data_IF_450357797141
#
_entry.id   IF_450357797141
#
_cell.length_a   1.000
_cell.length_b   1.000
_cell.length_c   1.000
_cell.angle_alpha   90.00
_cell.angle_beta   90.00
_cell.angle_gamma   90.00
#
_symmetry.space_group_name_H-M   'P 1'
#
loop_
_entity.id
_entity.type
_entity.pdbx_description
1 polymer ?
#
# COMPACT_ATOMS: atom_id res chain seq x y z
N UNK A 1 13.55 14.65 -8.28
CA UNK A 1 13.92 13.24 -9.26
C UNK A 1 13.25 12.31 -8.49
N UNK A 2 12.36 11.30 -9.11
CA UNK A 2 11.92 10.06 -7.99
C UNK A 2 13.32 9.08 -7.96
N UNK A 3 13.13 8.14 -6.86
CA UNK A 3 13.77 6.82 -6.76
C UNK A 3 13.61 6.23 -7.80
N UNK A 4 14.07 4.76 -7.56
CA UNK A 4 13.53 3.83 -8.60
C UNK A 4 11.83 3.67 -7.94
N UNK A 5 11.35 3.70 -7.39
CA UNK A 5 10.52 3.00 -7.01
C UNK A 5 9.27 3.94 -7.76
N UNK A 6 9.55 5.38 -8.00
CA UNK A 6 8.91 5.80 -9.13
C UNK A 6 8.79 5.91 -10.33
N UNK A 7 8.88 4.70 -10.62
CA UNK A 7 9.18 4.38 -12.27
C UNK A 7 7.88 3.47 -12.44
N UNK A 8 7.12 4.32 -13.46
CA UNK A 8 5.58 3.99 -14.24
C UNK A 8 6.02 2.95 -15.08
N UNK A 9 5.17 2.37 -14.61
CA UNK A 9 4.96 0.74 -15.51
C UNK A 9 5.91 -0.47 -14.91
N UNK A 10 6.60 -0.21 -14.26
CA UNK A 10 7.75 -0.66 -13.18
C UNK A 10 6.89 -2.02 -12.48
N UNK A 11 7.39 -2.98 -12.53
CA UNK A 11 6.58 -4.15 -11.70
C UNK A 11 7.57 -4.34 -10.54
N UNK A 12 7.31 -4.27 -9.32
CA UNK A 12 8.04 -4.23 -8.12
C UNK A 12 7.77 -5.71 -7.00
N UNK A 13 8.72 -6.56 -7.13
CA UNK A 13 8.14 -7.90 -6.40
C UNK A 13 8.48 -7.67 -4.88
N UNK A 14 7.20 -8.19 -4.39
CA UNK A 14 7.36 -8.84 -2.60
C UNK A 14 7.00 -9.33 -1.86
N UNK A 15 6.89 -10.36 -1.20
CA UNK A 15 7.19 -11.41 -0.52
C UNK A 15 6.01 -12.06 -0.67
N UNK A 16 4.61 -11.20 -0.96
CA UNK A 16 3.26 -11.37 -0.93
C UNK A 16 2.43 -11.44 -2.46
N UNK A 17 3.43 -10.74 -3.03
CA UNK A 17 3.09 -10.43 -4.63
C UNK A 17 4.49 -9.56 -5.31
N UNK A 18 3.66 -8.51 -5.74
CA UNK A 18 3.96 -7.59 -6.73
C UNK A 18 3.07 -6.06 -6.41
N UNK A 19 3.78 -5.29 -6.87
CA UNK A 19 3.19 -4.08 -7.34
C UNK A 19 3.45 -3.44 -8.22
N UNK A 20 2.61 -2.58 -9.02
CA UNK A 20 3.06 -2.00 -10.25
C UNK A 20 2.15 -0.33 -10.23
N UNK A 21 3.28 1.04 -10.14
CA UNK A 21 3.48 2.01 -10.50
C UNK A 21 2.21 2.38 -11.67
N UNK A 22 1.31 3.08 -11.90
CA UNK A 22 0.40 3.65 -12.60
C UNK A 22 0.66 4.39 -13.37
N UNK A 23 0.61 5.33 -12.30
CA UNK A 23 0.27 7.03 -12.56
C UNK A 23 1.10 7.77 -10.83
N UNK A 24 1.74 8.63 -11.35
CA UNK A 24 2.32 9.45 -10.19
C UNK A 24 2.54 10.83 -10.33
N UNK A 25 1.95 11.46 -9.29
CA UNK A 25 1.36 13.26 -9.52
C UNK A 25 1.81 13.82 -8.45
N UNK A 26 1.58 15.10 -8.73
CA UNK A 26 1.61 15.78 -7.09
C UNK A 26 0.67 15.29 -6.50
N UNK A 27 0.43 15.14 -5.59
CA UNK A 27 -0.32 14.75 -4.10
C UNK A 27 -1.54 13.10 -4.59
N UNK A 28 -1.20 12.35 -5.64
CA UNK A 28 -1.43 11.16 -5.67
C UNK A 28 -0.41 10.26 -6.46
N UNK A 29 -0.37 9.00 -6.24
CA UNK A 29 -0.20 7.68 -7.19
C UNK A 29 -1.61 6.95 -6.92
N UNK A 30 -1.24 6.05 -8.25
CA UNK A 30 -2.44 4.59 -8.82
C UNK A 30 -1.04 3.50 -8.49
N UNK A 31 -1.47 2.81 -7.84
CA UNK A 31 -0.88 1.20 -8.21
C UNK A 31 -1.64 -0.23 -8.47
N UNK A 32 -1.43 -1.14 -9.19
CA UNK A 32 -2.11 -1.80 -9.43
C UNK A 32 -0.96 -3.06 -8.61
N UNK A 33 -1.97 -3.69 -7.70
CA UNK A 33 -1.77 -4.76 -6.71
C UNK A 33 -1.78 -5.90 -6.94
N UNK A 34 -0.60 -7.04 -6.57
CA UNK A 34 -1.14 -8.16 -7.24
C UNK A 34 -0.49 -9.23 -5.95
N UNK A 35 -1.59 -10.03 -5.55
CA UNK A 35 -1.75 -10.68 -4.16
C UNK A 35 -1.89 -12.34 -4.27
N UNK A 36 -0.45 -12.85 -4.16
CA UNK A 36 -0.72 -14.53 -4.23
C UNK A 36 -1.85 -14.84 -3.65
N UNK A 37 -1.98 -16.39 -4.23
CA UNK A 37 -3.01 -16.60 -3.54
C UNK A 37 -2.58 -17.39 -1.99
N UNK A 38 -3.07 -17.23 -1.03
CA UNK A 38 -3.18 -17.29 0.14
C UNK A 38 -2.01 -15.95 1.23
N UNK A 39 -1.82 -15.23 0.18
CA UNK A 39 -0.70 -14.75 0.97
C UNK A 39 -1.32 -13.08 1.64
N UNK A 40 -0.70 -12.18 2.31
CA UNK A 40 -1.71 -11.03 2.78
C UNK A 40 -0.40 -10.28 2.63
N UNK A 41 -0.24 -9.05 2.96
CA UNK A 41 0.28 -7.74 2.87
C UNK A 41 0.34 -7.71 4.65
N UNK A 42 1.76 -6.92 4.90
CA UNK A 42 1.53 -6.66 6.49
C UNK A 42 0.27 -6.14 7.37
N UNK A 43 0.11 -6.21 8.49
CA UNK A 43 -0.73 -5.36 9.15
C UNK A 43 0.05 -3.70 9.19
N UNK A 44 -0.95 -3.12 8.80
CA UNK A 44 -0.25 -1.65 8.64
C UNK A 44 -0.54 -0.88 8.65
N UNK A 45 0.02 0.59 8.42
CA UNK A 45 -0.61 1.82 8.81
C UNK A 45 0.53 3.36 8.31
N UNK A 46 -0.35 4.24 7.65
CA UNK A 46 0.80 5.11 7.07
C UNK A 46 0.15 6.74 7.80
N UNK A 47 1.17 7.18 7.93
CA UNK A 47 1.12 8.71 8.48
C UNK A 47 0.88 9.84 7.44
N UNK A 48 1.24 9.65 6.11
CA UNK A 48 1.15 10.84 5.28
C UNK A 48 -0.08 10.61 4.26
N UNK A 49 -0.58 9.49 4.35
CA UNK A 49 -1.70 9.27 3.42
C UNK A 49 -2.93 8.22 3.43
N UNK A 50 -3.69 9.16 2.57
CA UNK A 50 -4.85 7.58 2.64
C UNK A 50 -4.94 7.08 1.42
N UNK A 51 -5.63 6.09 1.23
CA UNK A 51 -5.77 4.99 0.04
C UNK A 51 -7.50 4.77 -0.24
N UNK A 52 -7.83 4.54 -1.37
CA UNK A 52 -8.75 3.75 -2.10
C UNK A 52 -8.13 2.88 -2.77
N UNK A 53 -9.27 1.46 -2.42
CA UNK A 53 -8.64 0.37 -2.76
C UNK A 53 -10.19 0.01 -3.97
N UNK A 54 -9.58 -0.80 -5.12
CA UNK A 54 -10.82 -1.50 -6.01
C UNK A 54 -10.50 -2.79 -6.32
N UNK A 55 -11.23 -3.89 -5.72
CA UNK A 55 -11.19 -5.21 -6.32
C UNK A 55 -11.13 -5.10 -7.87
N UNK A 56 -10.29 -5.50 -8.99
CA UNK A 56 -10.74 -5.54 -9.97
C UNK A 56 -10.47 -7.15 -10.32
N UNK A 57 -9.67 -8.01 -9.54
CA UNK A 57 -9.78 -9.49 -10.21
C UNK A 57 -9.83 -10.30 -8.65
N UNK A 58 -10.37 -11.16 -8.51
CA UNK A 58 -10.71 -11.96 -7.15
C UNK A 58 -11.73 -11.75 -5.90
N UNK A 59 -11.00 -11.78 -4.76
CA UNK A 59 -11.56 -11.47 -3.56
C UNK A 59 -11.04 -11.22 -2.40
N UNK A 60 -11.24 -9.98 -2.17
CA UNK A 60 -10.35 -9.66 -0.87
C UNK A 60 -10.67 -9.69 0.23
N UNK A 61 -9.88 -10.53 1.14
CA UNK A 61 -10.10 -9.71 2.65
C UNK A 61 -9.33 -9.06 2.95
N UNK A 62 -10.40 -7.84 3.66
CA UNK A 62 -9.59 -6.36 4.15
C UNK A 62 -9.32 -6.32 5.75
N UNK A 63 -8.67 -6.07 6.16
CA UNK A 63 -9.06 -5.50 7.35
C UNK A 63 -8.90 -4.13 8.05
N UNK A 64 -9.42 -2.60 7.99
CA UNK A 64 -9.52 -2.01 7.89
C UNK A 64 -10.31 -1.24 9.43
N UNK A 65 -9.11 -1.23 10.04
CA UNK A 65 -9.62 -0.14 11.50
C UNK A 65 -10.15 -1.66 12.51
N UNK A 66 -11.07 -1.49 12.94
CA UNK A 66 -11.89 -2.55 13.64
C UNK A 66 -12.48 -3.53 13.20
N UNK A 67 -12.58 -3.27 11.67
CA UNK A 67 -13.39 -4.04 10.35
C UNK A 67 -12.38 -5.03 10.05
N UNK A 68 -13.33 -6.18 9.97
CA UNK A 68 -12.50 -7.57 8.72
C UNK A 68 -14.00 -7.79 7.95
N UNK A 69 -13.42 -7.59 6.38
CA UNK A 69 -14.64 -7.89 5.82
C UNK A 69 -14.25 -8.52 4.17
N UNK A 70 -15.20 -8.94 3.52
CA UNK A 70 -14.65 -9.34 1.86
C UNK A 70 -15.00 -8.14 1.34
N UNK A 71 -14.48 -8.38 -0.08
CA UNK A 71 -14.39 -7.57 -1.27
C UNK A 71 -14.81 -8.74 -2.05
N UNK A 72 -15.63 -8.44 -3.16
CA UNK A 72 -15.80 -9.08 -4.28
C UNK A 72 -15.03 -8.05 -5.30
N UNK A 73 -15.25 -8.84 -6.68
CA UNK A 73 -14.44 -7.58 -7.75
C UNK A 73 -16.08 -6.60 -8.27
N UNK A 74 -15.49 -5.55 -7.85
CA UNK A 74 -15.92 -4.09 -8.00
C UNK A 74 -16.11 -3.72 -7.10
N UNK A 75 -15.60 -5.02 -6.07
CA UNK A 75 -15.99 -3.95 -4.42
C UNK A 75 -15.13 -3.15 -4.27
N UNK A 76 -15.28 -1.82 -3.19
CA UNK A 76 -14.58 -0.81 -2.71
C UNK A 76 -13.92 -0.46 -1.27
N UNK A 77 -12.96 0.18 -0.83
CA UNK A 77 -13.16 0.22 0.13
C UNK A 77 -11.95 1.84 0.95
N UNK A 78 -12.53 2.09 1.11
CA UNK A 78 -11.42 3.68 1.81
C UNK A 78 -10.99 3.85 2.97
N UNK A 79 -9.63 3.55 3.28
CA UNK A 79 -8.47 3.57 4.24
C UNK A 79 -7.95 4.89 4.56
N UNK A 80 -8.04 5.50 6.03
CA UNK A 80 -7.62 6.86 5.99
C UNK A 80 -7.02 7.03 6.55
N UNK A 81 -6.29 8.19 6.41
CA UNK A 81 -4.76 8.37 7.38
C UNK A 81 -4.68 8.05 8.78
N UNK A 82 -3.53 7.16 9.24
CA UNK A 82 -3.74 6.23 10.24
C UNK A 82 -4.16 5.09 11.01
N UNK A 83 -5.21 4.85 9.72
CA UNK A 83 -5.44 3.87 9.94
C UNK A 83 -5.28 2.49 9.89
N UNK A 84 -5.30 1.55 10.63
CA UNK A 84 -4.21 0.40 10.41
C UNK A 84 -5.33 -0.64 9.90
N UNK A 85 -4.77 -1.35 8.47
CA UNK A 85 -5.21 -1.91 7.66
C UNK A 85 -4.41 -2.72 7.05
N UNK A 86 -5.10 -4.19 6.39
CA UNK A 86 -4.47 -5.15 5.83
C UNK A 86 -5.33 -5.82 4.48
N UNK A 87 -4.21 -6.07 3.26
CA UNK A 87 -5.18 -6.58 2.34
C UNK A 87 -4.88 -8.05 2.07
N UNK A 88 -5.56 -9.23 1.97
CA UNK A 88 -5.48 -10.19 2.23
C UNK A 88 -6.06 -11.01 1.09
N UNK A 89 -5.38 -12.37 -0.05
CA UNK A 89 -6.06 -12.88 -1.07
C UNK A 89 -5.70 -14.04 -0.35
N UNK A 90 -7.34 -14.54 0.09
CA UNK A 90 -8.00 -15.62 1.08
C UNK A 90 -8.28 -16.80 0.16
N UNK A 91 -8.22 -16.49 -0.97
CA UNK A 91 -8.46 -17.65 -2.60
C UNK A 91 -7.17 -18.81 -2.68
N UNK A 92 -7.56 -19.41 -3.76
CA UNK A 92 -6.55 -20.39 -4.40
C UNK A 92 -6.22 -19.28 -5.94
N UNK A 93 -6.99 -18.66 -6.21
CA UNK A 93 -6.69 -17.83 -7.62
C UNK A 93 -6.19 -16.24 -7.06
N UNK A 94 -6.17 -15.69 -8.21
CA UNK A 94 -5.20 -14.36 -8.15
C UNK A 94 -6.30 -13.44 -7.69
N UNK A 95 -5.73 -12.02 -7.12
CA UNK A 95 -6.23 -10.94 -6.36
C UNK A 95 -5.46 -9.76 -6.92
N UNK A 96 -6.14 -9.12 -8.20
CA UNK A 96 -5.51 -7.46 -8.31
C UNK A 96 -6.56 -6.44 -7.54
N UNK A 97 -5.82 -5.81 -7.65
CA UNK A 97 -6.54 -4.12 -6.44
C UNK A 97 -5.74 -3.26 -7.23
N UNK A 98 -6.69 -1.94 -7.67
CA UNK A 98 -6.18 -1.16 -7.82
C UNK A 98 -6.03 -0.17 -6.60
N UNK A 99 -5.19 0.38 -6.46
CA UNK A 99 -5.00 1.21 -5.14
C UNK A 99 -4.61 2.51 -5.83
N UNK A 100 -5.29 3.72 -4.92
CA UNK A 100 -4.97 5.22 -5.13
C UNK A 100 -4.58 5.71 -3.92
N UNK A 101 -3.30 6.16 -3.48
CA UNK A 101 -2.97 6.63 -2.79
C UNK A 101 -3.13 8.59 -3.27
N UNK A 102 -3.16 9.00 -1.85
CA UNK A 102 -4.06 10.56 -2.00
C UNK A 102 -3.05 11.57 -0.58
N UNK A 103 -2.38 12.27 -0.69
CA UNK A 103 -1.38 12.93 0.29
C UNK A 103 -0.56 13.99 -0.17
N UNK A 104 0.11 14.43 0.73
CA UNK A 104 1.44 15.22 0.72
C UNK A 104 2.52 14.61 0.67
N UNK A 105 2.46 13.27 0.60
CA UNK A 105 4.00 12.68 1.05
C UNK A 105 3.61 11.06 0.84
N UNK A 106 3.89 10.39 -0.18
CA UNK A 106 3.65 9.76 -0.96
C UNK A 106 4.86 8.40 -1.34
N UNK A 107 6.05 8.53 -0.07
CA UNK A 107 7.08 7.43 0.06
C UNK A 107 6.72 6.35 0.34
N UNK A 108 7.13 5.34 -0.15
CA UNK A 108 6.99 4.11 -0.28
C UNK A 108 7.77 3.99 1.19
N UNK A 109 8.78 4.47 2.27
CA UNK A 109 8.84 5.02 3.66
C UNK A 109 8.05 5.05 4.80
N UNK A 110 6.94 5.42 3.97
CA UNK A 110 5.75 5.80 5.10
C UNK A 110 4.99 4.67 5.56
N UNK A 111 5.74 3.67 6.55
CA UNK A 111 4.74 2.85 6.88
C UNK A 111 5.28 2.04 7.91
N UNK A 112 4.52 1.63 8.49
CA UNK A 112 4.70 0.71 10.17
C UNK A 112 4.06 -0.04 10.10
N UNK A 113 4.37 -1.24 10.48
CA UNK A 113 4.36 -2.87 10.15
C UNK A 113 4.17 -2.75 11.56
N UNK A 114 2.79 -3.77 12.28
CA UNK A 114 2.52 -4.15 13.21
C UNK A 114 2.30 -5.55 13.05
N UNK A 115 2.35 -5.88 11.76
CA UNK A 115 2.14 -7.71 11.88
C UNK A 115 2.86 -8.08 10.18
N UNK A 116 3.91 -8.90 10.34
CA UNK A 116 4.17 -9.01 8.70
C UNK A 116 4.62 -10.28 8.97
N UNK A 117 4.07 -11.34 8.09
CA UNK A 117 4.22 -12.94 8.33
C UNK A 117 5.54 -13.12 7.30
N UNK A 118 6.29 -12.14 6.85
CA UNK A 118 7.50 -12.27 5.96
C UNK A 118 8.60 -11.70 6.73
N UNK A 119 8.14 -11.28 8.22
CA UNK A 119 9.46 -10.77 9.30
C UNK A 119 10.08 -9.49 8.92
N UNK A 120 9.65 -8.45 7.76
CA UNK A 120 10.01 -7.33 7.54
C UNK A 120 9.83 -6.66 8.84
N UNK A 121 11.01 -5.56 8.88
CA UNK A 121 11.18 -4.60 10.47
C UNK A 121 9.64 -3.65 9.85
N UNK A 122 9.41 -3.21 11.64
CA UNK A 122 8.71 -2.58 11.71
C UNK A 122 8.04 -1.52 10.59
N UNK A 123 9.66 -0.70 10.71
CA UNK A 123 9.46 0.48 10.18
C UNK A 123 10.51 0.24 9.02
N UNK A 124 10.98 0.98 7.60
CA UNK A 124 11.78 0.84 6.79
C UNK A 124 13.00 1.95 6.75
N UNK A 125 13.68 2.03 6.13
CA UNK A 125 15.00 3.33 6.91
C UNK A 125 15.09 4.14 5.21
N UNK A 126 14.95 5.64 5.11
CA UNK A 126 14.76 6.49 4.49
C UNK A 126 16.23 6.69 4.08
N UNK A 127 16.33 7.00 2.85
CA UNK A 127 17.52 7.53 2.05
C UNK A 127 18.82 7.62 3.12
N UNK A 128 18.37 8.66 4.09
CA UNK A 128 19.33 9.19 4.96
C UNK A 128 19.63 8.56 6.63
N UNK A 129 18.98 7.25 6.21
CA UNK A 129 19.47 5.96 7.55
C UNK A 129 17.98 6.82 8.61
N UNK A 130 17.13 7.34 8.40
CA UNK A 130 16.22 7.83 9.42
C UNK A 130 15.21 6.95 9.31
N UNK A 131 14.45 6.29 10.61
CA UNK A 131 13.17 5.52 10.76
C UNK A 131 12.18 6.44 9.91
N UNK A 132 11.60 5.49 8.93
CA UNK A 132 10.23 6.16 8.36
C UNK A 132 9.82 6.88 8.73
N UNK A 133 8.71 5.90 9.80
CA UNK A 133 7.81 6.30 10.78
C UNK A 133 7.88 8.07 11.66
N UNK A 134 9.39 8.07 11.78
CA UNK A 134 9.63 9.12 12.78
C UNK A 134 9.69 10.28 12.10
N UNK A 135 9.38 10.80 10.80
CA UNK A 135 9.50 11.75 9.76
C UNK A 135 8.56 12.44 9.88
N UNK A 136 8.48 13.65 10.16
CA UNK A 136 7.29 14.68 9.69
C UNK A 136 6.73 13.87 8.58
N UNK A 137 5.48 14.29 7.60
CA UNK A 137 4.81 14.27 6.49
C UNK A 137 5.54 15.41 5.60
N UNK A 138 6.64 15.29 4.75
CA UNK A 138 6.80 16.17 3.54
C UNK A 138 5.88 17.26 3.37
N UNK A 139 5.60 18.34 2.79
CA UNK A 139 4.98 19.16 2.04
C UNK A 139 4.70 19.01 0.68
N UNK A 140 3.08 19.26 0.12
CA UNK A 140 3.23 18.79 -1.27
C UNK A 140 4.13 19.32 -2.00
N UNK A 141 4.27 18.90 -2.41
CA UNK A 141 5.17 19.75 -4.08
C UNK A 141 4.31 20.95 -4.70
N UNK A 142 5.13 21.86 -5.21
CA UNK A 142 4.44 22.87 -5.86
C UNK A 142 5.13 22.46 -7.40
N UNK A 143 4.24 22.20 -8.40
CA UNK A 143 4.41 22.07 -9.52
C UNK A 143 3.96 22.83 -10.67
#
# INVERSE_FOLDING_TARGET
MGSGEDRIGERIERPWGAWTLVEARSGYKVKRLEVLPGKRLSLQKHDCRSEHWVVVKGTARVTNGDSIFLLETNGGTFISVGAVHRLENPDSGPLVVIEVQTGKDLRETDIIRLEDDFGRPATDIEERGLPAGKVPCRPESKT
#
